data_IF_627298630322
#
_entry.id   IF_627298630322
#
_cell.length_a   1.000
_cell.length_b   1.000
_cell.length_c   1.000
_cell.angle_alpha   90.00
_cell.angle_beta   90.00
_cell.angle_gamma   90.00
#
_symmetry.space_group_name_H-M   'P 1'
#
loop_
_entity.id
_entity.type
_entity.pdbx_description
1 polymer ?
#
# COMPACT_ATOMS: atom_id res chain seq x y z
N UNK A 1 1.80 37.15 -16.52
CA UNK A 1 1.32 36.00 -15.45
C UNK A 1 1.19 34.55 -15.85
N UNK A 2 2.20 34.25 -15.32
CA UNK A 2 2.28 32.41 -15.71
C UNK A 2 0.41 31.92 -15.42
N UNK A 3 -0.03 31.81 -15.86
CA UNK A 3 -1.43 30.46 -15.71
C UNK A 3 -0.78 30.23 -15.31
N UNK A 4 -2.68 28.95 -14.48
CA UNK A 4 -2.50 28.49 -13.48
C UNK A 4 -1.62 26.89 -13.43
N UNK A 5 -0.90 26.21 -12.72
CA UNK A 5 0.02 25.09 -13.12
C UNK A 5 -1.17 24.08 -12.93
N UNK A 6 -1.01 23.28 -13.38
CA UNK A 6 -1.61 21.46 -13.24
C UNK A 6 -1.23 21.13 -12.25
N UNK A 7 -1.86 20.90 -11.66
CA UNK A 7 -1.47 19.87 -10.21
C UNK A 7 -2.28 17.97 -10.25
N UNK A 8 -1.72 17.06 -9.76
CA UNK A 8 -1.79 16.15 -9.88
C UNK A 8 -2.08 15.48 -8.74
N UNK A 9 -3.28 14.98 -8.53
CA UNK A 9 -4.37 14.52 -7.54
C UNK A 9 -3.73 13.06 -7.08
N UNK A 10 -2.85 12.44 -5.87
CA UNK A 10 -3.18 11.50 -5.85
C UNK A 10 -4.27 11.03 -4.25
N UNK A 11 -4.87 10.09 -4.47
CA UNK A 11 -6.53 9.66 -3.77
C UNK A 11 -5.54 8.11 -2.85
N UNK A 12 -5.39 7.77 -1.52
CA UNK A 12 -5.10 7.04 -0.66
C UNK A 12 -6.58 6.55 0.04
N UNK A 13 -6.82 5.41 -0.81
CA UNK A 13 -8.13 5.43 -0.32
C UNK A 13 -8.83 4.37 1.21
N UNK A 14 -7.48 3.41 1.59
CA UNK A 14 -7.58 3.21 2.75
C UNK A 14 -6.66 2.62 3.66
N UNK A 15 -5.06 3.20 2.94
CA UNK A 15 -4.09 2.35 3.78
C UNK A 15 -4.17 1.26 4.85
N UNK A 16 -3.17 0.98 5.73
CA UNK A 16 -2.69 0.31 6.23
C UNK A 16 -2.50 -0.13 7.29
N UNK A 17 -2.46 0.99 7.95
CA UNK A 17 -2.51 1.67 9.74
C UNK A 17 -3.71 0.89 10.17
N UNK A 18 -3.58 1.33 11.65
CA UNK A 18 -4.80 0.71 12.91
C UNK A 18 -5.93 1.67 12.88
N UNK A 19 -6.65 1.65 11.46
CA UNK A 19 -7.69 2.41 11.36
C UNK A 19 -8.96 1.91 11.31
N UNK A 20 -9.14 0.12 11.18
CA UNK A 20 -10.76 -0.06 11.28
C UNK A 20 -11.42 0.20 12.93
N UNK A 21 -12.63 0.44 12.41
CA UNK A 21 -13.78 1.02 13.26
C UNK A 21 -13.26 1.97 13.78
N UNK A 22 -12.80 2.94 13.50
CA UNK A 22 -12.27 4.37 13.47
C UNK A 22 -13.20 5.23 12.78
N UNK A 23 -13.59 4.60 11.45
CA UNK A 23 -14.78 5.71 10.22
C UNK A 23 -15.08 4.78 9.60
N UNK A 24 -16.66 5.01 9.68
CA UNK A 24 -17.31 3.69 9.17
C UNK A 24 -17.07 3.13 7.99
N UNK A 25 -17.06 4.26 6.88
CA UNK A 25 -16.95 4.67 5.49
C UNK A 25 -15.31 4.02 4.92
N UNK A 26 -14.63 3.27 6.17
CA UNK A 26 -13.58 2.84 6.15
C UNK A 26 -13.69 1.69 4.62
N UNK A 27 -13.12 2.00 3.29
CA UNK A 27 -13.25 0.59 2.77
C UNK A 27 -12.00 -0.57 3.01
N UNK A 28 -12.83 -2.05 3.12
CA UNK A 28 -12.09 -2.97 3.85
C UNK A 28 -11.94 -4.12 2.40
N UNK A 29 -13.02 -4.44 2.18
CA UNK A 29 -12.98 -5.83 0.76
C UNK A 29 -12.93 -4.96 -0.09
N UNK A 30 -12.17 -5.83 -1.23
CA UNK A 30 -11.57 -5.58 -2.52
C UNK A 30 -12.79 -4.58 -3.39
N UNK A 31 -13.72 -4.87 -3.20
CA UNK A 31 -14.74 -4.38 -4.15
C UNK A 31 -15.19 -2.90 -3.22
N UNK A 32 -14.99 -2.65 -2.17
CA UNK A 32 -15.16 -1.25 -1.39
C UNK A 32 -14.04 -0.55 -1.74
N UNK A 33 -12.90 -1.06 -1.65
CA UNK A 33 -11.76 -0.03 -1.89
C UNK A 33 -11.49 0.24 -3.85
N UNK A 34 -12.14 -0.84 -4.27
CA UNK A 34 -11.83 -0.41 -5.85
C UNK A 34 -13.47 0.46 -5.88
N UNK A 35 -14.56 0.52 -5.15
CA UNK A 35 -15.45 1.49 -5.55
C UNK A 35 -15.04 2.71 -5.23
N UNK A 36 -14.16 2.79 -3.75
CA UNK A 36 -13.91 3.80 -3.57
C UNK A 36 -12.61 5.09 -3.86
N UNK A 37 -11.88 4.02 -4.84
CA UNK A 37 -10.68 4.31 -6.10
C UNK A 37 -10.93 4.80 -7.49
N UNK A 38 -12.38 4.20 -7.77
CA UNK A 38 -13.09 4.60 -9.06
C UNK A 38 -13.52 6.03 -8.88
N UNK A 39 -14.48 6.05 -7.25
CA UNK A 39 -15.40 7.54 -7.34
C UNK A 39 -14.00 8.66 -7.16
N UNK A 40 -12.59 8.54 -6.54
CA UNK A 40 -11.77 9.13 -6.14
C UNK A 40 -11.29 9.71 -7.24
N UNK A 41 -11.10 8.84 -8.58
CA UNK A 41 -10.86 9.30 -10.05
C UNK A 41 -11.90 9.67 -10.53
N UNK A 42 -13.27 9.02 -10.60
CA UNK A 42 -14.16 10.78 -11.15
C UNK A 42 -14.29 11.56 -11.22
N UNK A 43 -13.79 12.33 -9.61
CA UNK A 43 -13.74 13.18 -8.33
C UNK A 43 -12.67 13.99 -8.91
N UNK A 44 -11.89 13.56 -9.99
CA UNK A 44 -10.22 14.13 -10.55
C UNK A 44 -9.24 13.83 -10.42
N UNK A 45 -8.79 12.57 -8.81
CA UNK A 45 -7.92 12.13 -8.55
C UNK A 45 -7.00 11.45 -10.20
N UNK A 46 -6.10 12.12 -10.35
CA UNK A 46 -4.81 11.01 -11.25
C UNK A 46 -4.52 9.52 -10.86
N UNK A 47 -4.10 9.81 -10.13
CA UNK A 47 -3.48 8.47 -9.21
C UNK A 47 -4.28 7.78 -8.02
N UNK A 48 -4.48 6.35 -8.09
CA UNK A 48 -5.24 6.31 -6.74
C UNK A 48 -4.51 5.18 -6.23
N UNK A 49 -3.99 5.38 -4.90
CA UNK A 49 -3.00 4.80 -3.89
C UNK A 49 -3.68 3.48 -3.37
N UNK A 50 -3.15 2.60 -3.63
CA UNK A 50 -3.88 0.70 -2.90
C UNK A 50 -3.10 0.06 -2.37
N UNK A 51 -4.01 0.56 -0.97
CA UNK A 51 -3.18 -0.85 -0.22
C UNK A 51 -4.55 -2.00 -0.07
N UNK A 52 -4.37 -2.76 0.96
CA UNK A 52 -5.60 -4.27 0.91
C UNK A 52 -5.62 -4.52 2.45
N UNK A 53 -6.99 -4.79 2.76
CA UNK A 53 -6.97 -5.62 3.90
C UNK A 53 -7.78 -6.56 3.85
N UNK A 54 -7.55 -7.62 5.17
CA UNK A 54 -7.92 -8.61 5.48
C UNK A 54 -9.65 -8.43 6.08
N UNK A 55 -10.61 -8.83 4.84
CA UNK A 55 -11.87 -8.88 4.48
C UNK A 55 -13.10 -9.04 6.13
N UNK A 56 -11.99 -10.17 6.97
CA UNK A 56 -12.72 -10.44 7.98
C UNK A 56 -12.20 -9.76 9.34
N UNK A 57 -10.62 -9.17 9.50
CA UNK A 57 -10.42 -8.57 10.54
C UNK A 57 -10.35 -7.15 10.24
N UNK A 58 -10.38 -6.64 9.18
CA UNK A 58 -10.00 -5.51 8.64
C UNK A 58 -8.67 -4.94 8.87
N UNK A 59 -7.56 -5.44 8.79
CA UNK A 59 -6.09 -5.24 9.37
C UNK A 59 -5.28 -5.16 7.72
N UNK A 60 -4.50 -4.33 7.90
CA UNK A 60 -3.60 -4.24 6.83
C UNK A 60 -3.40 -5.54 6.18
N UNK A 61 -3.21 -6.14 5.10
CA UNK A 61 -2.74 -6.97 4.01
C UNK A 61 -1.71 -6.86 3.30
N UNK A 62 -0.87 -8.19 3.07
CA UNK A 62 -0.09 -8.32 1.51
C UNK A 62 -0.57 -9.35 0.86
N UNK A 63 -1.94 -9.98 0.91
CA UNK A 63 -1.93 -11.20 0.21
C UNK A 63 -2.40 -10.78 -1.61
N UNK A 64 -1.68 -10.86 -2.23
CA UNK A 64 -1.63 -10.72 -3.68
C UNK A 64 -2.77 -11.08 -4.40
N UNK A 65 -3.86 -12.02 -3.44
CA UNK A 65 -5.23 -12.27 -4.35
C UNK A 65 -5.89 -11.07 -4.09
N UNK A 66 -6.03 -10.57 -3.02
CA UNK A 66 -7.08 -9.40 -2.69
C UNK A 66 -6.66 -8.26 -3.52
N UNK A 67 -4.98 -7.96 -3.48
CA UNK A 67 -4.69 -7.20 -4.72
C UNK A 67 -4.92 -6.85 -6.15
N UNK A 68 -5.38 -8.71 -6.50
CA UNK A 68 -5.41 -8.58 -7.39
C UNK A 68 -7.06 -8.69 -8.13
N UNK A 69 -7.56 -8.89 -6.82
CA UNK A 69 -9.32 -8.31 -6.63
C UNK A 69 -9.58 -7.00 -7.19
N UNK A 70 -9.23 -6.21 -6.69
CA UNK A 70 -8.75 -4.84 -6.69
C UNK A 70 -8.61 -4.49 -8.00
N UNK A 71 -7.26 -4.72 -8.82
CA UNK A 71 -6.68 -4.24 -9.59
C UNK A 71 -7.60 -4.70 -10.89
N UNK A 72 -7.80 -6.12 -10.81
CA UNK A 72 -8.42 -6.50 -12.29
C UNK A 72 -10.21 -5.21 -12.54
N UNK A 73 -10.75 -4.97 -11.05
CA UNK A 73 -11.98 -4.31 -11.30
C UNK A 73 -11.38 -2.51 -11.73
N UNK A 74 -10.31 -2.36 -11.39
CA UNK A 74 -10.01 -0.80 -11.27
C UNK A 74 -9.68 -0.77 -13.04
N UNK A 75 -9.02 -1.74 -13.62
CA UNK A 75 -9.08 -1.92 -15.14
C UNK A 75 -9.94 -2.40 -15.78
N UNK A 76 -10.71 -3.11 -15.09
CA UNK A 76 -12.12 -3.37 -15.86
C UNK A 76 -13.28 -1.85 -16.17
N UNK A 77 -12.88 -1.21 -15.34
CA UNK A 77 -13.62 0.45 -15.58
C UNK A 77 -13.65 1.16 -16.59
N UNK A 78 -14.21 1.86 -16.62
CA UNK A 78 -14.46 3.24 -17.63
C UNK A 78 -13.40 4.37 -17.36
N UNK A 79 -12.62 4.13 -16.23
CA UNK A 79 -12.42 5.03 -15.56
C UNK A 79 -10.82 5.63 -16.20
N UNK A 80 -10.12 6.61 -16.58
CA UNK A 80 -8.98 6.53 -16.45
C UNK A 80 -8.01 7.24 -15.32
N UNK A 81 -7.61 6.38 -15.05
CA UNK A 81 -6.74 6.20 -13.75
C UNK A 81 -5.28 5.44 -13.53
N UNK A 82 -4.31 6.47 -12.85
CA UNK A 82 -2.58 5.62 -12.83
C UNK A 82 -2.99 4.67 -11.34
N UNK A 83 -2.65 3.36 -11.58
CA UNK A 83 -2.34 2.51 -10.37
C UNK A 83 -1.35 2.35 -9.77
N UNK A 84 -1.40 3.12 -8.91
CA UNK A 84 0.03 3.05 -7.71
C UNK A 84 -0.28 2.18 -6.45
N UNK A 85 0.22 0.94 -6.64
CA UNK A 85 0.05 -0.44 -5.26
C UNK A 85 1.77 0.09 -3.93
N UNK A 86 1.10 -0.30 -3.56
CA UNK A 86 1.78 -0.26 -2.12
C UNK A 86 3.05 -0.97 -2.23
N UNK A 87 4.10 -0.76 -1.68
CA UNK A 87 6.00 -2.24 -1.48
C UNK A 87 5.76 -2.06 0.04
N UNK A 88 5.39 -0.81 0.73
CA UNK A 88 5.47 -0.45 2.18
C UNK A 88 5.01 -1.26 3.01
N UNK A 89 4.69 -2.21 2.89
CA UNK A 89 3.97 -3.90 4.07
C UNK A 89 5.13 -4.22 4.31
N UNK A 90 5.46 -4.71 5.11
CA UNK A 90 6.24 -6.20 5.45
C UNK A 90 7.54 -5.54 6.07
N UNK A 91 7.70 -4.00 6.57
CA UNK A 91 8.88 -3.29 7.30
C UNK A 91 8.96 -3.45 8.58
N UNK A 92 7.08 -3.29 9.45
CA UNK A 92 7.16 -2.60 11.05
C UNK A 92 7.85 -4.30 11.83
N UNK A 93 8.59 -3.61 12.53
CA UNK A 93 9.30 -3.83 13.78
C UNK A 93 8.50 -3.49 14.81
N UNK A 94 8.08 -4.40 15.69
CA UNK A 94 7.85 -4.06 17.13
C UNK A 94 8.77 -4.93 18.33
N UNK A 95 9.99 -3.93 19.38
CA UNK A 95 10.65 -5.43 19.91
C UNK A 95 9.38 -5.73 20.78
N UNK A 96 9.86 -7.11 21.31
CA UNK A 96 10.08 -8.10 21.90
C UNK A 96 9.97 -7.33 23.65
N UNK A 97 9.06 -7.45 24.44
CA UNK A 97 9.24 -6.53 25.84
C UNK A 97 10.26 -7.29 26.31
N UNK A 98 10.52 -8.93 26.40
CA UNK A 98 11.49 -9.79 27.12
C UNK A 98 12.78 -9.85 26.38
N UNK A 99 12.70 -9.54 25.32
CA UNK A 99 14.09 -9.86 24.42
C UNK A 99 13.91 -9.03 23.33
N UNK A 100 14.08 -7.36 23.20
CA UNK A 100 13.97 -6.58 22.31
C UNK A 100 15.06 -6.93 20.91
N UNK A 101 15.53 -8.09 20.91
CA UNK A 101 16.16 -8.42 19.64
C UNK A 101 15.53 -9.06 19.03
N UNK A 102 14.55 -9.26 19.43
CA UNK A 102 13.31 -10.47 18.74
C UNK A 102 11.67 -9.36 18.55
N UNK A 103 11.31 -10.05 17.45
CA UNK A 103 10.35 -9.51 16.97
C UNK A 103 9.29 -9.82 17.98
N UNK A 104 8.09 -9.00 18.92
CA UNK A 104 7.13 -8.76 19.56
C UNK A 104 5.86 -8.78 18.54
N UNK A 105 4.49 -8.99 19.39
CA UNK A 105 3.33 -8.88 18.56
C UNK A 105 3.26 -7.46 17.71
N UNK A 106 2.78 -7.58 16.14
CA UNK A 106 2.41 -6.47 15.58
C UNK A 106 3.82 -6.52 14.67
N UNK A 107 4.76 -6.84 14.88
CA UNK A 107 6.47 -7.68 13.86
C UNK A 107 5.66 -7.96 12.47
N UNK A 108 5.65 -7.34 11.52
CA UNK A 108 5.47 -8.50 10.28
C UNK A 108 6.51 -8.08 9.16
N UNK A 109 8.15 -8.01 9.80
CA UNK A 109 9.49 -8.16 8.88
C UNK A 109 9.46 -8.94 7.69
N UNK A 110 9.12 -8.93 6.34
CA UNK A 110 9.54 -9.85 5.37
C UNK A 110 10.65 -9.50 4.57
N UNK A 111 11.03 -9.90 3.46
CA UNK A 111 11.94 -9.85 2.72
C UNK A 111 11.70 -9.65 1.07
N UNK A 112 12.37 -8.38 0.54
CA UNK A 112 12.24 -7.41 -0.65
C UNK A 112 11.35 -8.76 -1.79
N UNK A 113 11.27 -9.92 -1.97
CA UNK A 113 10.61 -10.68 -2.64
C UNK A 113 9.13 -11.11 -2.38
N UNK A 114 9.24 -11.11 -1.19
CA UNK A 114 7.88 -10.85 -0.19
C UNK A 114 6.58 -9.26 -0.28
N UNK A 115 7.45 -8.47 -0.05
CA UNK A 115 7.13 -7.38 -0.66
C UNK A 115 6.71 -7.06 -2.01
N UNK A 116 7.15 -7.71 -3.03
CA UNK A 116 6.85 -6.98 -4.20
C UNK A 116 6.13 -8.32 -4.88
N UNK A 117 5.97 -9.30 -4.14
CA UNK A 117 4.75 -10.36 -4.89
C UNK A 117 3.89 -9.61 -5.42
N UNK A 118 2.89 -8.70 -5.04
CA UNK A 118 2.07 -8.50 -6.15
C UNK A 118 2.02 -7.72 -6.84
N UNK A 119 3.29 -6.54 -6.66
CA UNK A 119 3.84 -5.77 -7.79
C UNK A 119 4.56 -6.27 -9.19
N UNK A 120 4.95 -7.66 -8.79
CA UNK A 120 5.18 -8.26 -9.86
C UNK A 120 4.77 -8.71 -10.54
N UNK A 121 3.41 -9.48 -9.70
CA UNK A 121 2.71 -10.34 -10.68
C UNK A 121 1.64 -9.20 -11.39
N UNK A 122 0.81 -7.60 -10.98
CA UNK A 122 -0.13 -6.91 -11.34
C UNK A 122 0.75 -5.84 -12.37
N UNK A 123 1.68 -5.98 -12.25
CA UNK A 123 2.62 -4.62 -12.98
C UNK A 123 2.05 -3.53 -13.17
N UNK A 124 1.73 -2.58 -11.88
CA UNK A 124 0.98 -1.63 -11.81
C UNK A 124 1.64 -0.03 -12.96
N UNK A 125 0.87 1.02 -12.73
CA UNK A 125 1.90 1.83 -13.11
C UNK A 125 2.59 3.05 -12.71
N UNK A 126 2.80 2.50 -11.42
CA UNK A 126 3.50 3.10 -10.16
C UNK A 126 3.51 2.40 -9.10
N UNK A 127 4.64 1.98 -8.61
CA UNK A 127 5.19 1.31 -7.23
C UNK A 127 5.17 2.28 -6.03
N UNK A 128 4.78 2.35 -5.33
CA UNK A 128 5.51 3.55 -3.92
C UNK A 128 6.32 2.20 -3.15
N UNK A 129 8.09 3.02 -2.54
CA UNK A 129 8.61 1.98 -1.94
C UNK A 129 9.04 3.22 -0.97
N UNK A 130 9.14 3.01 0.38
CA UNK A 130 9.69 3.83 1.92
C UNK A 130 11.27 4.02 2.09
N UNK A 131 11.24 4.66 1.14
CA UNK A 131 13.25 4.92 1.48
C UNK A 131 13.46 5.82 2.44
N UNK A 132 13.56 4.75 3.69
CA UNK A 132 14.37 4.53 4.87
C UNK A 132 13.59 4.24 5.64
N UNK A 133 14.76 4.11 7.23
CA UNK A 133 14.28 3.37 8.37
C UNK A 133 13.55 4.70 9.21
N UNK A 134 12.41 4.50 9.74
CA UNK A 134 11.73 5.52 10.88
C UNK A 134 11.25 5.26 11.96
N UNK A 135 11.07 5.93 13.19
CA UNK A 135 9.61 5.83 13.87
C UNK A 135 8.42 5.44 13.37
N UNK A 136 7.55 4.33 13.88
CA UNK A 136 6.83 4.64 13.11
C UNK A 136 5.51 4.47 14.60
N UNK A 137 4.79 5.33 14.95
CA UNK A 137 3.62 4.58 16.29
C UNK A 137 4.71 4.09 17.48
N UNK A 138 4.60 2.88 18.12
CA UNK A 138 5.24 2.36 18.98
C UNK A 138 6.67 1.37 18.50
N UNK A 139 6.23 1.25 17.33
CA UNK A 139 7.23 0.32 16.59
C UNK A 139 8.51 1.57 15.67
N UNK A 140 9.07 0.39 14.43
CA UNK A 140 9.96 0.97 13.66
C UNK A 140 9.43 0.45 12.19
N UNK A 141 9.52 1.21 11.37
CA UNK A 141 9.33 0.64 10.31
C UNK A 141 11.02 0.71 9.28
N UNK A 142 11.21 -0.23 9.09
CA UNK A 142 12.91 -0.68 8.39
C UNK A 142 13.19 -1.08 7.19
N UNK A 143 13.76 0.07 6.65
CA UNK A 143 13.90 0.09 5.40
C UNK A 143 15.29 0.50 4.88
N UNK A 144 16.49 -1.11 4.79
CA UNK A 144 17.27 -1.00 4.87
C UNK A 144 18.33 -0.78 3.00
N UNK A 145 19.32 0.46 3.26
CA UNK A 145 19.64 -0.07 1.86
C UNK A 145 19.73 -0.90 1.10
N UNK A 146 20.10 -1.92 1.28
CA UNK A 146 20.34 -3.71 0.59
C UNK A 146 18.95 -3.63 -0.09
N UNK A 147 17.68 -3.45 0.63
CA UNK A 147 16.66 -3.80 0.53
C UNK A 147 16.15 -2.75 -0.71
N UNK A 148 16.44 -1.97 0.21
CA UNK A 148 15.58 -0.84 -1.18
C UNK A 148 16.45 -1.13 -2.62
N UNK A 149 17.90 -1.02 -2.21
CA UNK A 149 18.39 -1.34 -3.77
C UNK A 149 17.88 -2.58 -4.86
N UNK A 150 17.33 -3.70 -3.73
CA UNK A 150 17.16 -5.12 -4.07
C UNK A 150 15.54 -4.22 -5.20
N UNK A 151 14.51 -3.87 -4.04
CA UNK A 151 13.16 -3.58 -4.42
C UNK A 151 12.88 -2.54 -5.48
N UNK A 152 14.13 -1.63 -5.53
CA UNK A 152 14.20 -0.67 -6.61
C UNK A 152 14.87 -1.41 -8.21
N UNK A 153 15.49 -2.49 -7.87
CA UNK A 153 16.25 -2.90 -8.99
C UNK A 153 14.49 -3.65 -9.97
N UNK A 154 14.07 -4.93 -8.63
CA UNK A 154 12.83 -6.02 -8.94
C UNK A 154 11.65 -4.78 -9.80
N UNK A 155 11.27 -3.79 -9.43
CA UNK A 155 10.33 -2.70 -9.67
C UNK A 155 10.74 -2.16 -10.96
N UNK A 156 11.67 -2.21 -11.67
CA UNK A 156 12.21 -2.00 -12.89
C UNK A 156 12.12 -2.44 -14.05
N UNK A 157 11.71 -4.08 -14.15
CA UNK A 157 11.60 -5.12 -14.33
C UNK A 157 10.00 -5.39 -15.36
#
# INVERSE_FOLDING_TARGET
MAGPRPVIVSCAVTGAGDTYGKHPDLPVTPDQIAASAIEAARAGAAIVHIHVRDPETGAGSRDPALFREVVEQLRASDTDMVINLTAGMGGDYFPDEDDPSRGGPGTDMVGPAERLRHVEDLKPDICSLDCGTLNFGDGVYISTPPYLREMAARIRE
#
